data_IF_537983376345
#
_entry.id   IF_537983376345
#
_cell.length_a   1.000
_cell.length_b   1.000
_cell.length_c   1.000
_cell.angle_alpha   90.00
_cell.angle_beta   90.00
_cell.angle_gamma   90.00
#
_symmetry.space_group_name_H-M   'P 1'
#
loop_
_entity.id
_entity.type
_entity.pdbx_description
1 polymer ?
#
# COMPACT_ATOMS: atom_id res chain seq x y z
N UNK A 1 -43.21 0.87 -14.70
CA UNK A 1 -43.06 0.98 -12.98
C UNK A 1 -41.91 1.60 -13.01
N UNK A 2 -40.96 1.90 -13.62
CA UNK A 2 -39.38 2.73 -13.40
C UNK A 2 -39.72 4.00 -13.59
N UNK A 3 -40.54 5.23 -13.97
CA UNK A 3 -40.47 6.23 -13.43
C UNK A 3 -40.92 6.71 -12.47
N UNK A 4 -41.96 6.16 -11.90
CA UNK A 4 -41.98 6.64 -10.05
C UNK A 4 -41.06 6.41 -8.95
N UNK A 5 -40.31 5.40 -9.45
CA UNK A 5 -38.81 5.50 -8.58
C UNK A 5 -37.69 6.99 -8.92
N UNK A 6 -37.55 7.10 -10.57
CA UNK A 6 -36.71 8.89 -10.86
C UNK A 6 -37.11 9.64 -9.87
N UNK A 7 -38.36 9.53 -9.89
CA UNK A 7 -38.82 10.90 -9.31
C UNK A 7 -39.16 10.62 -8.26
N UNK A 8 -38.15 9.88 -7.12
CA UNK A 8 -38.02 10.06 -5.34
C UNK A 8 -36.71 9.68 -5.57
N UNK A 9 -35.89 9.76 -6.73
CA UNK A 9 -34.33 10.05 -6.32
C UNK A 9 -34.57 11.83 -5.75
N UNK A 10 -33.27 11.70 -4.65
CA UNK A 10 -33.29 13.02 -4.15
C UNK A 10 -33.25 13.76 -5.07
N UNK A 11 -33.67 15.24 -5.54
CA UNK A 11 -33.31 16.15 -6.71
C UNK A 11 -31.24 16.47 -6.34
N UNK A 12 -30.48 16.27 -7.24
CA UNK A 12 -29.07 16.28 -7.07
C UNK A 12 -28.65 17.50 -6.68
N UNK A 13 -29.06 17.48 -5.19
CA UNK A 13 -28.49 18.23 -4.14
C UNK A 13 -26.85 18.04 -3.89
N UNK A 14 -26.27 18.80 -2.84
CA UNK A 14 -24.82 18.80 -2.62
C UNK A 14 -24.65 17.36 -1.83
N UNK A 15 -25.33 16.50 -1.86
CA UNK A 15 -24.86 15.14 -1.89
C UNK A 15 -24.07 14.54 -2.97
N UNK A 16 -24.61 14.97 -4.07
CA UNK A 16 -24.29 14.23 -5.31
C UNK A 16 -22.58 15.03 -5.76
N UNK A 17 -22.47 16.19 -4.69
CA UNK A 17 -20.89 17.12 -4.78
C UNK A 17 -20.27 16.60 -4.14
N UNK A 18 -21.00 15.98 -2.70
CA UNK A 18 -20.02 14.90 -1.92
C UNK A 18 -19.29 13.47 -2.18
N UNK A 19 -20.05 12.57 -3.22
CA UNK A 19 -20.12 11.79 -3.74
C UNK A 19 -18.88 12.41 -4.74
N UNK A 20 -18.98 13.11 -5.62
CA UNK A 20 -17.50 13.44 -6.35
C UNK A 20 -16.45 13.80 -6.27
N UNK A 21 -16.82 14.37 -4.67
CA UNK A 21 -15.13 14.94 -3.96
C UNK A 21 -14.38 13.94 -3.85
N UNK A 22 -15.45 12.90 -2.46
CA UNK A 22 -14.79 11.52 -2.33
C UNK A 22 -14.21 10.71 -2.62
N UNK A 23 -14.84 10.41 -4.20
CA UNK A 23 -14.49 10.08 -5.59
C UNK A 23 -13.07 10.15 -5.92
N UNK A 24 -12.88 11.84 -5.92
CA UNK A 24 -11.45 13.05 -6.13
C UNK A 24 -10.52 12.54 -5.69
N UNK A 25 -11.14 12.28 -4.07
CA UNK A 25 -10.05 12.22 -3.08
C UNK A 25 -9.39 10.73 -3.08
N UNK A 26 -10.34 9.86 -3.35
CA UNK A 26 -10.02 8.28 -4.11
C UNK A 26 -9.04 8.29 -5.06
N UNK A 27 -9.33 8.76 -6.52
CA UNK A 27 -8.17 8.75 -7.62
C UNK A 27 -7.25 9.67 -7.37
N UNK A 28 -6.89 10.48 -6.18
CA UNK A 28 -5.66 11.17 -6.19
C UNK A 28 -4.99 10.11 -5.33
N UNK A 29 -5.45 9.74 -4.20
CA UNK A 29 -4.97 8.27 -3.62
C UNK A 29 -4.37 7.41 -4.45
N UNK A 30 -5.42 6.43 -5.56
CA UNK A 30 -4.84 5.62 -6.48
C UNK A 30 -3.49 6.37 -7.92
N UNK A 31 -3.48 7.54 -8.08
CA UNK A 31 -3.19 8.68 -8.57
C UNK A 31 -1.55 7.94 -8.16
N UNK A 32 -1.25 8.21 -6.90
CA UNK A 32 -0.06 8.04 -6.68
C UNK A 32 0.47 6.97 -6.31
N UNK A 33 -0.27 5.94 -6.15
CA UNK A 33 0.25 4.82 -6.53
C UNK A 33 1.07 4.52 -8.06
N UNK A 34 0.21 4.79 -9.45
CA UNK A 34 0.87 4.81 -10.68
C UNK A 34 2.11 5.74 -10.86
N UNK A 35 1.86 6.81 -10.15
CA UNK A 35 3.63 7.60 -9.62
C UNK A 35 4.29 6.93 -9.32
N UNK A 36 4.48 6.35 -8.17
CA UNK A 36 5.18 5.37 -7.64
C UNK A 36 5.77 3.79 -8.23
N UNK A 37 4.78 3.62 -9.32
CA UNK A 37 5.06 2.73 -9.98
C UNK A 37 6.31 2.96 -11.39
N UNK A 38 5.84 4.16 -11.52
CA UNK A 38 6.70 4.82 -12.41
C UNK A 38 8.23 5.12 -12.11
N UNK A 39 7.92 5.79 -10.70
CA UNK A 39 9.14 6.01 -10.39
C UNK A 39 10.31 4.76 -9.81
N UNK A 40 9.74 3.80 -9.44
CA UNK A 40 10.12 2.55 -9.00
C UNK A 40 11.30 2.09 -10.68
N UNK A 41 10.31 1.71 -11.68
CA UNK A 41 10.96 1.45 -13.18
C UNK A 41 12.15 2.82 -13.40
N UNK A 42 11.58 3.98 -13.66
CA UNK A 42 13.01 5.16 -13.65
C UNK A 42 14.01 5.28 -12.47
N UNK A 43 13.92 4.68 -11.46
CA UNK A 43 14.75 4.76 -10.57
C UNK A 43 15.04 5.94 -9.85
N UNK A 44 14.13 7.27 -9.63
CA UNK A 44 14.30 8.36 -9.15
C UNK A 44 14.04 8.35 -7.75
N UNK A 45 13.75 7.19 -7.23
CA UNK A 45 14.12 6.99 -5.55
C UNK A 45 13.05 8.26 -4.65
N UNK A 46 12.22 8.85 -5.68
CA UNK A 46 11.34 10.33 -5.34
C UNK A 46 10.30 9.91 -4.24
N UNK A 47 9.26 8.86 -4.86
CA UNK A 47 8.06 8.03 -4.49
C UNK A 47 8.44 6.98 -3.57
N UNK A 48 8.50 7.16 -2.60
CA UNK A 48 9.53 5.82 -1.36
C UNK A 48 8.40 5.42 -1.08
N UNK A 49 8.11 4.55 -0.32
CA UNK A 49 7.20 4.02 0.52
C UNK A 49 6.20 4.48 1.39
N UNK A 50 7.74 5.51 2.27
CA UNK A 50 7.48 6.83 2.98
C UNK A 50 6.43 8.30 2.63
N UNK A 51 6.68 8.27 1.26
CA UNK A 51 6.08 9.46 0.97
C UNK A 51 4.73 9.14 0.09
N UNK A 52 4.76 8.02 0.02
CA UNK A 52 3.19 7.22 -0.53
C UNK A 52 2.43 7.45 0.73
N UNK A 53 2.88 6.98 1.09
CA UNK A 53 1.82 6.74 2.86
C UNK A 53 1.84 7.68 3.15
N UNK A 54 2.53 9.02 3.36
CA UNK A 54 2.20 9.95 3.80
C UNK A 54 1.36 11.08 3.57
N UNK A 55 1.52 11.11 1.95
CA UNK A 55 0.37 11.24 1.09
C UNK A 55 -1.07 10.76 1.29
N UNK A 56 -1.20 9.31 1.72
CA UNK A 56 -2.44 8.59 1.80
C UNK A 56 -2.76 8.89 2.96
N UNK A 57 -2.18 9.08 4.14
CA UNK A 57 -2.13 9.93 5.61
C UNK A 57 -3.33 10.84 5.27
N UNK A 58 -2.65 12.13 4.57
CA UNK A 58 -3.17 13.57 4.43
C UNK A 58 -4.42 13.43 3.86
N UNK A 59 -4.60 12.71 2.82
CA UNK A 59 -5.07 12.26 2.00
C UNK A 59 -6.91 11.72 2.35
N UNK A 60 -6.63 10.83 3.24
CA UNK A 60 -7.57 10.04 4.49
C UNK A 60 -7.74 10.98 5.66
N UNK A 61 -7.01 11.90 6.56
CA UNK A 61 -7.76 12.59 7.23
C UNK A 61 -8.03 14.14 6.30
N UNK A 62 -8.02 14.48 5.03
CA UNK A 62 -9.12 15.69 4.42
C UNK A 62 -9.95 15.29 4.06
N UNK A 63 -10.21 13.46 3.67
CA UNK A 63 -11.65 13.14 3.18
C UNK A 63 -12.41 13.37 4.47
N UNK A 64 -11.74 12.67 5.54
CA UNK A 64 -12.77 12.88 6.93
C UNK A 64 -13.33 14.39 7.42
N UNK A 65 -11.80 14.98 7.20
CA UNK A 65 -12.80 16.56 7.63
C UNK A 65 -13.69 17.22 6.48
N UNK A 66 -13.75 16.68 5.75
CA UNK A 66 -14.49 17.18 4.16
C UNK A 66 -15.54 16.64 4.92
N UNK A 67 -15.94 15.28 4.85
CA UNK A 67 -17.34 14.66 5.21
C UNK A 67 -17.58 15.09 6.32
N UNK A 68 -16.87 15.65 7.73
CA UNK A 68 -17.37 16.26 8.81
C UNK A 68 -18.03 17.71 8.34
N UNK A 69 -17.95 18.49 7.04
CA UNK A 69 -18.21 19.37 6.71
C UNK A 69 -17.08 20.85 7.24
N UNK A 70 -16.00 20.35 8.00
CA UNK A 70 -14.86 21.47 8.50
C UNK A 70 -14.13 22.26 7.20
N UNK A 71 -14.14 21.46 6.00
CA UNK A 71 -13.45 22.12 4.66
C UNK A 71 -14.80 22.12 3.34
N UNK A 72 -14.76 23.35 3.59
CA UNK A 72 -15.48 23.52 2.03
C UNK A 72 -15.42 23.80 1.08
N UNK A 73 -15.77 23.09 -0.08
CA UNK A 73 -14.90 23.54 -1.58
C UNK A 73 -16.20 23.94 -2.41
N UNK A 74 -15.78 24.64 -3.29
CA UNK A 74 -16.42 25.33 -4.31
C UNK A 74 -17.72 24.73 -4.82
N UNK A 75 -19.11 25.23 -4.84
CA UNK A 75 -20.22 24.86 -5.12
C UNK A 75 -20.65 23.27 -4.33
N UNK A 76 -19.94 23.43 -3.14
CA UNK A 76 -20.84 22.69 -1.78
C UNK A 76 -21.88 23.52 -0.86
N UNK A 77 -22.80 22.72 -0.98
CA UNK A 77 -23.90 23.06 -0.23
C UNK A 77 -23.53 23.45 1.06
N UNK A 78 -24.19 24.55 1.66
CA UNK A 78 -24.28 24.70 3.33
C UNK A 78 -25.12 23.25 3.77
N UNK A 79 -24.70 22.43 4.81
CA UNK A 79 -24.75 21.47 5.88
C UNK A 79 -25.02 21.77 7.04
N UNK A 80 -26.49 22.16 7.06
CA UNK A 80 -27.04 22.69 8.80
C UNK A 80 -26.82 21.42 9.49
N UNK A 81 -26.72 20.30 9.06
CA UNK A 81 -26.69 18.75 10.27
C UNK A 81 -25.69 17.82 9.09
N UNK A 82 -24.53 16.94 10.30
CA UNK A 82 -24.60 15.85 9.12
C UNK A 82 -25.20 14.31 9.47
N UNK A 83 -25.45 14.39 8.31
CA UNK A 83 -26.24 12.90 8.44
C UNK A 83 -25.21 11.64 8.60
N UNK A 84 -26.08 10.84 9.17
CA UNK A 84 -25.17 9.64 9.90
C UNK A 84 -24.28 8.63 9.05
N UNK A 85 -24.71 8.73 8.00
CA UNK A 85 -23.99 8.02 6.64
C UNK A 85 -22.51 8.91 6.53
N UNK A 86 -22.39 9.84 6.41
CA UNK A 86 -21.07 11.18 6.19
C UNK A 86 -20.32 10.68 7.96
N UNK A 87 -21.03 10.84 8.34
CA UNK A 87 -19.97 10.72 9.71
C UNK A 87 -19.43 9.30 10.57
N UNK A 88 -20.44 8.18 9.66
CA UNK A 88 -19.85 6.93 9.47
C UNK A 88 -18.44 7.02 8.60
N UNK A 89 -18.94 7.60 7.62
CA UNK A 89 -17.30 7.37 6.32
C UNK A 89 -16.70 8.37 7.11
N UNK A 90 -16.48 9.80 7.82
CA UNK A 90 -15.63 10.24 8.44
C UNK A 90 -14.80 9.16 9.21
N UNK A 91 -15.63 8.92 10.20
CA UNK A 91 -14.88 8.13 11.19
C UNK A 91 -14.21 6.98 10.31
N UNK A 92 -14.41 5.77 9.29
CA UNK A 92 -13.81 5.62 8.59
C UNK A 92 -12.31 5.65 7.85
N UNK A 93 -12.78 6.90 7.34
CA UNK A 93 -11.24 7.48 7.02
C UNK A 93 -10.19 8.02 7.81
N UNK A 94 -11.17 8.65 9.33
CA UNK A 94 -10.38 8.99 9.75
C UNK A 94 -9.46 8.01 10.56
N UNK A 95 -10.28 6.34 10.83
CA UNK A 95 -9.77 5.78 11.78
C UNK A 95 -8.40 5.08 10.66
N UNK A 96 -8.70 5.00 8.98
CA UNK A 96 -7.58 4.64 7.90
C UNK A 96 -6.67 5.20 8.25
N UNK A 97 -7.05 6.73 8.53
CA UNK A 97 -5.34 7.42 8.38
C UNK A 97 -4.56 7.27 9.18
N UNK A 98 -5.23 6.92 10.34
CA UNK A 98 -4.55 6.69 11.79
C UNK A 98 -3.54 5.73 11.68
N UNK A 99 -4.53 4.40 11.16
CA UNK A 99 -4.24 2.68 10.99
C UNK A 99 -2.78 3.56 10.19
N UNK A 100 -2.44 4.15 8.70
CA UNK A 100 -1.26 4.46 8.00
C UNK A 100 -0.51 5.05 8.49
N UNK A 101 -1.04 5.70 9.36
CA UNK A 101 0.09 6.62 10.68
C UNK A 101 0.73 5.67 11.20
N UNK A 102 0.85 4.65 11.77
CA UNK A 102 1.45 3.67 12.20
C UNK A 102 2.71 2.99 11.43
N UNK A 103 2.70 2.96 9.80
CA UNK A 103 3.26 2.58 9.01
C UNK A 103 4.39 3.43 8.74
N UNK A 104 4.27 4.67 8.96
CA UNK A 104 5.17 5.83 8.98
C UNK A 104 6.20 5.61 10.18
N UNK A 105 5.37 5.27 11.25
CA UNK A 105 6.74 4.71 12.07
C UNK A 105 7.23 3.35 12.11
N UNK A 106 7.20 2.54 11.01
CA UNK A 106 7.78 1.29 11.42
C UNK A 106 6.68 0.08 11.77
N UNK A 107 5.95 0.46 12.25
CA UNK A 107 4.35 -0.51 12.38
C UNK A 107 4.35 -1.44 11.29
N UNK A 108 4.52 -2.55 11.16
CA UNK A 108 4.10 -3.32 9.80
C UNK A 108 2.97 -3.18 9.23
N UNK A 109 2.48 -3.07 8.14
CA UNK A 109 1.44 -2.67 7.72
C UNK A 109 0.74 -4.09 6.66
N UNK A 110 -0.73 -4.85 7.17
CA UNK A 110 -0.79 -6.45 6.85
C UNK A 110 -1.60 -6.42 5.56
N UNK A 111 -1.74 -6.93 5.08
CA UNK A 111 -2.60 -7.27 3.77
C UNK A 111 -2.40 -6.51 2.59
N UNK A 112 -3.38 -6.01 1.92
CA UNK A 112 -3.38 -5.74 0.61
C UNK A 112 -3.11 -4.97 0.80
N UNK A 113 -3.16 -3.39 2.00
CA UNK A 113 -2.00 -2.11 2.26
C UNK A 113 -0.93 -2.44 1.38
N UNK A 114 -0.35 -3.08 2.11
CA UNK A 114 1.48 -3.51 2.51
C UNK A 114 1.69 -3.82 0.96
N UNK A 115 1.04 -4.35 0.27
CA UNK A 115 0.90 -5.28 -1.71
C UNK A 115 0.66 -3.73 -2.26
N UNK A 116 -0.19 -3.11 -2.11
CA UNK A 116 -0.22 -1.48 -2.62
C UNK A 116 1.17 -0.64 -2.32
N UNK A 117 1.50 -0.98 -1.42
CA UNK A 117 2.68 0.22 -1.22
C UNK A 117 4.16 -0.11 -2.49
N UNK A 118 5.04 0.86 -2.57
CA UNK A 118 6.31 0.46 -3.19
C UNK A 118 7.24 -0.38 -2.65
N UNK A 119 7.87 -1.51 -3.00
CA UNK A 119 8.48 -1.73 -1.76
C UNK A 119 9.65 -1.11 -1.02
N UNK A 120 9.96 -1.42 0.10
CA UNK A 120 11.18 -0.65 1.03
C UNK A 120 12.52 -0.93 -0.05
N UNK A 121 13.28 -0.49 -0.80
CA UNK A 121 14.20 -0.64 -1.62
C UNK A 121 15.60 -0.08 -0.05
N UNK A 122 15.79 -0.91 0.42
CA UNK A 122 16.55 -0.10 1.36
C UNK A 122 18.29 -1.01 1.29
N UNK A 123 18.55 -0.26 0.17
CA UNK A 123 20.50 -0.12 0.06
C UNK A 123 21.25 -0.96 0.94
N UNK A 124 20.72 -0.81 2.31
CA UNK A 124 21.40 -1.42 3.55
C UNK A 124 20.64 -2.67 3.80
N UNK A 125 19.60 -3.04 3.34
CA UNK A 125 19.15 -4.54 3.62
C UNK A 125 20.57 -5.73 3.20
N UNK A 126 21.11 -5.79 2.04
CA UNK A 126 22.66 -6.08 2.16
C UNK A 126 23.63 -6.18 2.90
N UNK A 127 23.61 -5.30 4.17
CA UNK A 127 24.38 -5.50 5.33
C UNK A 127 23.72 -5.88 6.62
N UNK A 128 22.52 -6.21 6.79
CA UNK A 128 22.20 -6.15 8.37
C UNK A 128 22.45 -7.39 8.46
N UNK A 129 22.90 -8.20 8.02
CA UNK A 129 23.23 -9.67 8.31
C UNK A 129 24.13 -10.08 9.41
N UNK A 130 24.63 -8.99 10.63
CA UNK A 130 25.27 -8.52 11.32
C UNK A 130 24.91 -8.78 13.13
N UNK A 131 23.60 -7.93 13.15
CA UNK A 131 23.81 -7.30 14.82
C UNK A 131 22.54 -7.97 15.54
N UNK A 132 21.22 -8.71 14.94
CA UNK A 132 20.48 -9.30 15.38
C UNK A 132 20.11 -10.43 15.98
N UNK A 133 21.08 -11.45 15.62
CA UNK A 133 20.91 -12.86 15.87
C UNK A 133 20.00 -13.83 15.58
N UNK A 134 19.00 -13.43 14.79
CA UNK A 134 17.68 -13.88 14.10
C UNK A 134 18.59 -14.02 12.83
N UNK A 135 18.48 -15.65 12.04
CA UNK A 135 19.00 -15.82 10.87
C UNK A 135 17.61 -15.35 9.73
N UNK A 136 17.99 -14.10 9.08
CA UNK A 136 17.62 -13.74 8.09
C UNK A 136 17.83 -14.20 7.20
N UNK A 137 16.91 -14.98 6.32
CA UNK A 137 17.28 -15.77 4.88
C UNK A 137 17.76 -14.58 3.83
N UNK A 138 19.03 -14.51 3.30
CA UNK A 138 20.07 -13.57 2.47
C UNK A 138 19.46 -14.51 1.11
N UNK A 139 18.35 -13.21 0.58
CA UNK A 139 18.46 -13.22 -1.05
C UNK A 139 19.61 -12.39 -1.88
N UNK A 140 19.87 -13.59 -2.89
CA UNK A 140 20.88 -12.56 -4.25
C UNK A 140 19.95 -12.78 -5.04
N UNK A 141 20.68 -11.34 -5.81
CA UNK A 141 19.89 -10.71 -6.61
C UNK A 141 20.54 -11.47 -7.93
N UNK A 142 21.74 -11.75 -8.02
CA UNK A 142 22.88 -12.29 -9.07
C UNK A 142 22.86 -13.57 -8.79
N UNK A 143 22.63 -14.62 -10.26
CA UNK A 143 22.43 -15.79 -10.40
C UNK A 143 23.39 -16.64 -10.82
N UNK A 144 24.63 -16.12 -11.54
CA UNK A 144 26.17 -16.72 -11.14
C UNK A 144 26.58 -16.57 -9.49
N UNK A 145 26.21 -15.97 -8.87
CA UNK A 145 26.51 -15.80 -7.12
C UNK A 145 26.02 -16.83 -6.14
N UNK A 146 24.26 -16.91 -6.95
CA UNK A 146 23.65 -17.83 -6.38
C UNK A 146 23.97 -19.24 -6.69
N UNK A 147 24.37 -19.17 -7.73
CA UNK A 147 24.60 -20.24 -8.06
C UNK A 147 26.20 -21.32 -7.64
N UNK A 148 26.77 -20.58 -7.25
CA UNK A 148 28.48 -20.63 -6.79
C UNK A 148 28.12 -20.73 -5.59
N UNK A 149 27.41 -20.13 -4.53
CA UNK A 149 27.12 -21.16 -3.14
C UNK A 149 26.03 -22.06 -3.03
N UNK A 150 25.11 -22.05 -3.65
CA UNK A 150 24.34 -23.42 -4.23
C UNK A 150 24.80 -24.83 -4.52
N UNK A 151 26.24 -24.50 -5.15
CA UNK A 151 27.09 -25.26 -5.14
C UNK A 151 28.48 -25.90 -4.44
N UNK A 152 28.49 -24.62 -3.18
CA UNK A 152 29.66 -24.95 -1.80
C UNK A 152 28.55 -25.32 -1.04
N UNK A 153 27.07 -24.90 -0.52
CA UNK A 153 26.50 -25.65 -0.02
C UNK A 153 25.93 -27.01 -0.24
N UNK A 154 25.86 -27.11 -1.41
CA UNK A 154 25.35 -28.70 -1.77
C UNK A 154 23.47 -28.59 -1.69
N UNK A 155 23.19 -27.30 -1.81
CA UNK A 155 21.55 -26.54 -1.67
C UNK A 155 21.23 -26.31 -3.02
N UNK A 156 19.70 -26.55 -3.31
CA UNK A 156 18.83 -26.43 -4.64
C UNK A 156 18.67 -24.81 -4.28
N UNK A 157 18.73 -24.46 -5.70
CA UNK A 157 18.17 -22.91 -5.75
C UNK A 157 16.86 -22.76 -5.74
N UNK A 158 16.37 -21.49 -4.86
CA UNK A 158 14.82 -20.99 -5.10
C UNK A 158 14.90 -19.97 -6.28
N UNK A 159 14.26 -19.62 -6.94
CA UNK A 159 14.48 -18.60 -7.94
C UNK A 159 13.12 -18.15 -7.61
N UNK A 160 12.75 -16.59 -7.34
CA UNK A 160 11.57 -15.73 -6.79
C UNK A 160 11.70 -15.25 -8.42
N UNK A 161 11.09 -15.12 -9.51
CA UNK A 161 10.49 -14.15 -10.31
C UNK A 161 9.97 -13.10 -10.10
N UNK A 162 10.47 -11.79 -9.69
CA UNK A 162 9.37 -11.15 -9.12
C UNK A 162 9.76 -9.65 -10.37
N UNK A 163 8.66 -8.40 -9.68
CA UNK A 163 8.71 -7.33 -10.70
C UNK A 163 8.54 -6.33 -9.62
N UNK A 164 9.33 -5.34 -10.20
CA UNK A 164 9.36 -3.68 -9.38
C UNK A 164 8.06 -3.25 -8.59
N UNK A 165 6.87 -3.71 -9.47
CA UNK A 165 5.27 -3.05 -9.75
C UNK A 165 4.49 -4.11 -9.49
N UNK A 166 4.86 -5.75 -9.48
CA UNK A 166 4.16 -7.05 -9.23
C UNK A 166 3.05 -6.68 -8.33
N UNK A 167 2.11 -6.49 -7.96
CA UNK A 167 1.14 -6.11 -6.77
C UNK A 167 0.81 -7.59 -6.30
N UNK A 168 0.83 -8.43 -6.83
CA UNK A 168 0.30 -9.95 -6.17
C UNK A 168 2.28 -11.00 -6.14
N UNK A 169 3.20 -10.38 -6.83
CA UNK A 169 4.67 -10.94 -5.92
C UNK A 169 5.24 -10.12 -4.82
N UNK A 170 4.56 -9.03 -4.35
CA UNK A 170 4.58 -8.11 -3.01
C UNK A 170 3.84 -8.98 -2.05
N UNK A 171 2.67 -9.23 -2.64
CA UNK A 171 1.15 -9.91 -1.64
C UNK A 171 2.18 -11.53 -1.43
N UNK A 172 2.21 -12.17 -2.28
CA UNK A 172 3.13 -13.78 -2.25
C UNK A 172 4.35 -13.17 -1.01
N UNK A 173 5.35 -12.24 -0.89
CA UNK A 173 6.55 -12.14 -0.46
C UNK A 173 6.17 -11.86 1.18
N UNK A 174 4.79 -10.96 1.25
CA UNK A 174 4.88 -10.35 2.95
C UNK A 174 3.42 -11.51 3.44
N UNK A 175 3.07 -12.39 2.45
CA UNK A 175 1.98 -12.98 3.18
C UNK A 175 2.15 -14.60 3.40
N UNK A 176 3.06 -15.11 2.12
CA UNK A 176 3.43 -16.26 2.05
C UNK A 176 5.23 -16.79 2.62
N UNK A 177 5.69 -16.43 2.11
CA UNK A 177 6.64 -16.39 2.63
C UNK A 177 7.55 -15.98 4.07
N UNK A 178 6.48 -15.42 4.03
CA UNK A 178 6.61 -15.10 5.83
C UNK A 178 6.48 -15.84 7.13
N UNK A 179 5.72 -16.71 6.01
CA UNK A 179 4.51 -17.97 6.80
C UNK A 179 5.79 -19.00 7.79
N UNK A 180 5.85 -18.89 8.90
CA UNK A 180 6.78 -19.79 9.63
C UNK A 180 7.06 -21.29 9.07
N UNK A 181 5.92 -22.17 8.58
CA UNK A 181 6.45 -23.67 7.62
C UNK A 181 6.96 -23.17 6.32
N UNK A 182 6.62 -21.48 5.70
CA UNK A 182 7.60 -21.68 4.49
C UNK A 182 8.74 -21.32 4.89
N UNK A 183 9.26 -20.66 5.12
CA UNK A 183 10.84 -20.25 6.04
C UNK A 183 11.47 -21.30 6.33
N UNK A 184 10.75 -22.20 7.20
CA UNK A 184 11.21 -23.77 7.62
C UNK A 184 11.87 -24.32 6.51
N UNK A 185 11.30 -24.11 5.16
CA UNK A 185 11.24 -24.76 3.74
C UNK A 185 12.53 -24.09 2.85
N UNK A 186 12.53 -22.73 3.03
CA UNK A 186 13.17 -21.84 2.45
C UNK A 186 15.07 -22.14 2.96
N UNK A 187 14.74 -22.68 4.17
CA UNK A 187 16.17 -23.14 4.89
C UNK A 187 17.30 -23.73 4.21
N UNK A 188 16.33 -24.77 3.14
CA UNK A 188 17.08 -25.97 2.68
C UNK A 188 16.92 -25.50 1.47
N UNK A 189 17.08 -24.23 0.72
CA UNK A 189 17.28 -23.24 -0.67
C UNK A 189 18.58 -22.13 -0.30
N UNK A 190 18.92 -22.31 -1.72
CA UNK A 190 19.56 -20.47 -1.59
C UNK A 190 18.54 -19.92 -2.18
N UNK A 191 18.83 -18.20 -1.77
CA UNK A 191 16.66 -17.82 -2.00
C UNK A 191 17.80 -16.84 -3.34
N UNK A 192 17.49 -17.03 -4.71
CA UNK A 192 17.44 -16.13 -5.54
C UNK A 192 16.46 -15.04 -6.10
N UNK A 193 16.29 -13.77 -6.10
CA UNK A 193 15.83 -12.89 -7.10
C UNK A 193 15.75 -12.45 -7.74
N UNK A 194 14.94 -12.48 -8.85
CA UNK A 194 15.40 -12.30 -10.17
C UNK A 194 14.16 -10.84 -10.36
N UNK A 195 14.68 -9.60 -11.08
CA UNK A 195 13.88 -8.52 -11.53
C UNK A 195 13.76 -8.74 -12.57
#
# INVERSE_FOLDING_TARGET
>A
LFPQYLAKLPKSGGWLNSVKVTMGFLELGAAMKFISNTDLVWQWGIFTQQVVLAVWVIISFMMGLYLLGKIKLPHDSDLPFIGVPRLVLSIVFMSFGIYLTGGLFGQPLHGLIDSYLPPVVDANRQNIVLESGEEHMVWFDNLPEALDVAKTEEKPVFIDFTGYTCTNCRWMETNVFEEPKVQKLFNEFVMLRLY
#
